data_IF_265513623685
#
_entry.id   IF_265513623685
#
_cell.length_a   1.000
_cell.length_b   1.000
_cell.length_c   1.000
_cell.angle_alpha   90.00
_cell.angle_beta   90.00
_cell.angle_gamma   90.00
#
_symmetry.space_group_name_H-M   'P 1'
#
loop_
_entity.id
_entity.type
_entity.pdbx_description
1 polymer ?
#
# COMPACT_ATOMS: atom_id res chain seq x y z
N UNK A 1 0.62 -22.29 73.73
CA UNK A 1 0.61 -22.46 72.03
C UNK A 1 0.38 -21.98 71.24
N UNK A 2 0.81 -20.88 70.94
CA UNK A 2 0.10 -20.18 69.84
C UNK A 2 0.50 -20.33 67.95
N UNK A 3 -0.29 -20.77 67.84
CA UNK A 3 -0.33 -21.29 66.29
C UNK A 3 -0.35 -20.01 65.43
N UNK A 4 0.53 -19.33 65.00
CA UNK A 4 0.36 -18.56 64.32
C UNK A 4 0.06 -18.78 62.49
N UNK A 5 -1.16 -18.56 62.32
CA UNK A 5 -1.42 -19.33 60.55
C UNK A 5 -1.02 -18.11 59.91
N UNK A 6 0.46 -18.33 59.03
CA UNK A 6 0.41 -17.76 57.87
C UNK A 6 -0.33 -17.56 56.68
N UNK A 7 -1.49 -16.98 56.33
CA UNK A 7 -2.15 -16.78 55.48
C UNK A 7 -1.47 -15.95 53.97
N UNK A 8 -0.77 -17.03 53.55
CA UNK A 8 -0.04 -16.64 51.86
C UNK A 8 -0.95 -16.22 51.36
N UNK A 9 -1.14 -14.69 50.98
CA UNK A 9 -2.08 -13.74 49.50
C UNK A 9 -1.00 -13.72 48.39
N UNK A 10 -1.60 -15.40 48.10
CA UNK A 10 -0.83 -15.11 46.28
C UNK A 10 -1.58 -14.19 45.47
N UNK A 11 -0.60 -12.62 45.31
CA UNK A 11 -1.14 -11.85 44.69
C UNK A 11 -0.90 -12.88 43.00
N UNK A 12 -2.07 -13.54 42.84
CA UNK A 12 -2.03 -13.46 40.95
C UNK A 12 -1.91 -12.19 40.28
N UNK A 13 -0.50 -11.86 39.76
CA UNK A 13 -0.60 -10.46 38.93
C UNK A 13 -1.19 -11.38 37.33
N UNK A 14 -1.81 -11.24 37.38
CA UNK A 14 -2.62 -11.29 35.82
C UNK A 14 -2.35 -10.00 35.06
N UNK A 15 -1.41 -10.82 34.90
CA UNK A 15 -0.88 -10.12 33.55
C UNK A 15 -0.94 -10.34 32.41
N UNK A 16 -2.82 -8.90 32.15
CA UNK A 16 -3.20 -8.85 31.12
C UNK A 16 -2.21 -8.59 30.17
N UNK A 17 -1.12 -9.41 29.50
CA UNK A 17 -1.07 -9.04 28.43
C UNK A 17 -2.32 -8.72 27.51
N UNK A 18 -2.50 -7.39 27.32
CA UNK A 18 -3.06 -6.92 26.14
C UNK A 18 -2.12 -7.26 25.67
N UNK A 19 -2.02 -7.73 24.48
CA UNK A 19 -1.20 -7.80 22.61
C UNK A 19 -2.24 -6.66 22.78
N UNK A 20 -1.40 -5.62 22.80
CA UNK A 20 -2.08 -4.31 22.11
C UNK A 20 -1.99 -4.75 20.42
N UNK A 21 -3.04 -5.01 20.09
CA UNK A 21 -3.09 -5.49 18.41
C UNK A 21 -3.50 -3.72 18.16
N UNK A 22 -2.42 -3.26 18.17
CA UNK A 22 -1.94 -2.08 17.59
C UNK A 22 -2.13 -2.16 16.02
N UNK A 23 -3.24 -2.01 15.86
CA UNK A 23 -2.92 -2.23 14.23
C UNK A 23 -3.48 -0.63 13.71
N UNK A 24 -2.32 -0.49 13.07
CA UNK A 24 -2.17 1.08 12.58
C UNK A 24 -2.41 1.06 11.43
N UNK A 25 -3.96 1.55 10.97
CA UNK A 25 -4.31 1.93 9.84
C UNK A 25 -3.86 2.69 8.81
N UNK A 26 -3.43 4.19 9.27
CA UNK A 26 -2.24 4.67 8.54
C UNK A 26 -1.47 4.50 7.36
N UNK A 27 -1.86 4.09 6.24
CA UNK A 27 -0.98 3.78 5.37
C UNK A 27 0.25 4.30 4.58
N UNK A 28 1.64 4.02 4.53
CA UNK A 28 2.53 4.49 3.59
C UNK A 28 2.83 3.64 2.89
N UNK A 29 2.83 4.19 1.74
CA UNK A 29 4.03 3.12 0.29
C UNK A 29 5.39 3.17 1.09
N UNK A 30 5.58 1.62 0.52
CA UNK A 30 7.89 1.42 0.52
C UNK A 30 7.68 0.37 -0.52
N UNK A 31 8.83 0.88 -1.22
CA UNK A 31 8.92 2.00 -1.73
C UNK A 31 7.73 3.17 -2.14
N UNK A 32 8.03 4.71 -1.79
CA UNK A 32 6.75 5.86 -2.52
C UNK A 32 6.89 6.06 -3.82
N UNK A 33 7.80 5.84 -4.43
CA UNK A 33 8.47 5.94 -5.77
C UNK A 33 9.23 4.69 -6.53
N UNK A 34 8.48 4.24 -7.51
CA UNK A 34 9.20 3.56 -8.55
C UNK A 34 9.71 4.24 -10.09
N UNK A 35 10.92 3.64 -10.44
CA UNK A 35 11.76 4.18 -11.43
C UNK A 35 11.87 2.97 -12.40
N UNK A 36 11.13 2.82 -13.78
CA UNK A 36 11.32 1.69 -14.76
C UNK A 36 11.71 2.22 -15.71
N UNK A 37 12.73 1.71 -16.55
CA UNK A 37 13.27 2.00 -17.80
C UNK A 37 12.13 2.28 -18.96
N UNK A 38 13.17 2.40 -20.40
CA UNK A 38 11.80 2.72 -21.09
C UNK A 38 11.35 0.66 -21.48
N UNK A 39 12.04 -0.11 -21.77
CA UNK A 39 11.64 -1.39 -21.70
C UNK A 39 10.32 -1.99 -20.29
N UNK A 40 9.88 -2.64 -20.86
CA UNK A 40 8.53 -3.46 -19.72
C UNK A 40 9.22 -3.93 -18.34
N UNK A 41 8.67 -3.95 -17.54
CA UNK A 41 9.24 -4.75 -16.10
C UNK A 41 8.47 -3.97 -15.19
N UNK A 42 8.60 -5.25 -14.10
CA UNK A 42 7.97 -5.21 -12.96
C UNK A 42 8.62 -4.83 -11.89
N UNK A 43 8.23 -4.21 -10.61
CA UNK A 43 8.41 -3.79 -9.72
C UNK A 43 7.26 -4.07 -8.39
N UNK A 44 7.57 -4.02 -6.93
CA UNK A 44 7.15 -4.31 -5.93
C UNK A 44 6.77 -2.98 -5.00
N UNK A 45 5.36 -2.94 -4.45
CA UNK A 45 5.47 -1.79 -3.66
C UNK A 45 4.64 -2.73 -1.97
N UNK A 46 5.46 -2.43 -1.16
CA UNK A 46 4.55 -2.94 0.50
C UNK A 46 4.07 -1.60 0.59
N UNK A 47 2.30 -1.85 0.98
CA UNK A 47 2.07 -0.93 2.08
C UNK A 47 1.36 -1.14 3.11
N UNK A 48 2.31 -0.43 3.98
CA UNK A 48 2.91 -0.83 5.27
C UNK A 48 1.73 0.22 6.47
N UNK A 49 1.51 0.12 7.86
CA UNK A 49 1.51 1.20 8.61
C UNK A 49 2.37 2.13 8.88
N UNK A 50 2.45 3.59 9.25
CA UNK A 50 3.48 4.60 9.52
C UNK A 50 3.87 4.02 10.60
N UNK A 51 2.70 3.17 11.90
CA UNK A 51 3.32 2.60 12.79
C UNK A 51 2.44 1.74 13.51
N UNK A 52 2.62 0.54 14.36
CA UNK A 52 2.48 -0.90 14.42
C UNK A 52 2.94 -1.70 13.78
N UNK A 53 2.24 -2.63 14.31
CA UNK A 53 2.35 -4.18 13.38
C UNK A 53 2.29 -4.58 11.84
N UNK A 54 0.66 -4.44 11.66
CA UNK A 54 -0.04 -4.62 10.02
C UNK A 54 -0.99 -3.75 9.92
N UNK A 55 -1.38 -3.28 8.51
CA UNK A 55 -3.17 -3.06 8.46
C UNK A 55 -3.42 -3.45 8.48
N UNK A 56 -4.59 -3.78 8.84
CA UNK A 56 -5.69 -4.62 8.80
C UNK A 56 -7.13 -4.67 8.53
N UNK A 57 -7.18 -3.27 7.64
CA UNK A 57 -7.93 -2.70 6.82
C UNK A 57 -7.79 -2.33 5.54
N UNK A 58 -8.09 -2.95 4.37
CA UNK A 58 -8.06 -2.80 2.89
C UNK A 58 -8.39 -0.78 2.74
N UNK A 59 -6.77 -0.61 1.72
CA UNK A 59 -6.75 0.99 1.48
C UNK A 59 -7.87 1.03 0.09
N UNK A 60 -8.37 2.04 -0.06
CA UNK A 60 -9.37 2.56 -1.21
C UNK A 60 -8.72 3.04 -2.10
N UNK A 61 -8.87 2.97 -3.78
CA UNK A 61 -8.40 3.89 -4.61
C UNK A 61 -9.20 5.14 -4.21
N UNK A 62 -8.35 6.25 -4.78
CA UNK A 62 -9.06 7.68 -4.69
C UNK A 62 -8.54 8.10 -5.95
N UNK A 63 -7.72 8.18 -6.58
CA UNK A 63 -7.66 9.06 -7.51
C UNK A 63 -6.07 8.32 -7.99
N UNK A 64 -5.72 9.06 -9.82
CA UNK A 64 -4.58 9.06 -10.44
C UNK A 64 -4.44 10.26 -11.37
N UNK A 65 -3.29 10.30 -10.84
CA UNK A 65 -2.91 11.98 -11.71
C UNK A 65 -1.53 11.77 -12.01
N UNK A 66 -1.45 12.25 -13.33
CA UNK A 66 -0.31 12.48 -14.12
C UNK A 66 0.34 13.68 -13.07
N UNK A 67 1.78 13.67 -12.07
CA UNK A 67 2.21 14.68 -11.22
C UNK A 67 3.04 15.66 -12.08
N UNK A 68 2.97 15.51 -13.27
CA UNK A 68 3.89 16.13 -14.71
C UNK A 68 3.22 17.44 -15.03
N UNK A 69 1.76 17.43 -14.92
CA UNK A 69 0.36 18.08 -15.44
C UNK A 69 -0.42 19.15 -14.25
N UNK A 70 -0.96 19.97 -14.74
CA UNK A 70 -1.61 20.43 -13.83
C UNK A 70 -3.54 20.51 -14.04
N UNK A 71 -3.74 20.38 -12.84
CA UNK A 71 -5.13 20.13 -13.14
C UNK A 71 -5.63 21.01 -14.02
N UNK A 72 -6.90 21.01 -14.00
CA UNK A 72 -7.56 19.57 -14.77
C UNK A 72 -7.14 18.36 -15.41
N UNK A 73 -6.30 18.90 -16.15
CA UNK A 73 -5.38 18.11 -17.65
C UNK A 73 -5.06 16.80 -16.76
N UNK A 74 -4.67 16.43 -15.40
CA UNK A 74 -3.51 15.83 -14.55
C UNK A 74 -4.44 14.49 -14.02
N UNK A 75 -5.72 14.24 -14.68
CA UNK A 75 -5.76 13.25 -14.65
C UNK A 75 -6.33 12.26 -15.05
N UNK A 76 -5.70 10.72 -14.61
CA UNK A 76 -5.44 9.94 -15.20
C UNK A 76 -6.74 8.90 -14.66
N UNK A 77 -7.00 7.91 -15.86
CA UNK A 77 -7.96 6.55 -15.61
C UNK A 77 -7.38 5.50 -15.78
N UNK A 78 -7.64 5.18 -14.50
CA UNK A 78 -7.45 3.58 -14.15
C UNK A 78 -9.00 2.85 -14.35
N UNK A 79 -8.94 1.74 -15.13
CA UNK A 79 -9.81 0.53 -15.34
C UNK A 79 -9.77 -0.19 -14.10
N UNK A 80 -10.66 -0.75 -13.49
CA UNK A 80 -10.38 -2.04 -12.57
C UNK A 80 -11.16 -3.04 -12.70
N UNK A 81 -10.35 -3.82 -12.32
CA UNK A 81 -11.30 -5.35 -13.02
C UNK A 81 -11.11 -5.96 -11.75
N UNK A 82 -11.71 -7.10 -11.34
CA UNK A 82 -11.83 -7.91 -10.32
C UNK A 82 -11.27 -9.29 -11.02
N UNK A 83 -10.85 -9.72 -10.04
CA UNK A 83 -10.00 -11.62 -10.83
C UNK A 83 -10.80 -12.21 -10.20
N UNK A 84 -10.53 -13.66 -10.83
CA UNK A 84 -11.09 -15.12 -10.16
C UNK A 84 -10.60 -15.36 -8.44
N UNK A 85 -9.25 -14.55 -8.29
CA UNK A 85 -8.87 -14.84 -6.43
C UNK A 85 -9.54 -14.05 -6.20
N UNK A 86 -10.29 -14.38 -4.79
CA UNK A 86 -10.65 -13.58 -4.22
C UNK A 86 -9.73 -12.51 -3.40
N UNK A 87 -9.80 -11.09 -2.80
CA UNK A 87 -9.11 -10.53 -2.97
C UNK A 87 -7.92 -10.00 -3.67
N UNK A 88 -8.00 -9.78 -4.56
CA UNK A 88 -7.05 -9.48 -5.97
C UNK A 88 -8.17 -8.17 -6.38
N UNK A 89 -7.33 -7.11 -7.32
CA UNK A 89 -7.86 -6.49 -7.52
C UNK A 89 -6.51 -5.97 -8.57
N UNK A 90 -7.11 -5.45 -9.99
CA UNK A 90 -6.32 -4.91 -10.94
C UNK A 90 -6.85 -3.83 -11.44
N UNK A 91 -5.83 -2.53 -11.32
CA UNK A 91 -5.75 -1.54 -11.89
C UNK A 91 -5.14 -1.37 -12.79
N UNK A 92 -5.26 -1.02 -14.13
CA UNK A 92 -4.76 -0.93 -15.38
C UNK A 92 -5.21 0.43 -16.32
N UNK A 93 -4.11 0.74 -17.05
CA UNK A 93 -4.57 1.91 -18.16
C UNK A 93 -3.55 1.16 -19.36
N UNK A 94 -3.28 2.05 -20.45
CA UNK A 94 -2.48 1.39 -21.58
C UNK A 94 -1.31 1.42 -21.67
N UNK A 95 -0.80 1.44 -20.29
CA UNK A 95 0.88 1.72 -19.82
C UNK A 95 0.82 0.69 -18.59
N UNK A 96 0.53 0.80 -17.76
CA UNK A 96 0.89 -0.03 -16.52
C UNK A 96 -0.27 -0.75 -16.00
N UNK A 97 0.05 -1.58 -15.26
CA UNK A 97 -0.86 -2.75 -14.49
C UNK A 97 -0.50 -2.92 -12.84
N UNK A 98 -1.31 -2.80 -12.35
CA UNK A 98 -1.10 -2.80 -10.65
C UNK A 98 -1.86 -4.16 -10.23
N UNK A 99 -1.30 -4.91 -9.55
CA UNK A 99 -2.45 -5.93 -8.98
C UNK A 99 -2.20 -5.87 -7.41
N UNK A 100 -3.05 -5.92 -7.14
CA UNK A 100 -3.23 -5.52 -5.61
C UNK A 100 -3.82 -6.57 -4.65
N UNK A 101 -2.92 -7.23 -3.89
CA UNK A 101 -3.25 -8.25 -3.15
C UNK A 101 -2.95 -8.14 -1.61
N UNK A 102 -3.47 -9.60 -0.61
CA UNK A 102 -3.03 -9.19 0.37
C UNK A 102 -3.70 -8.15 1.48
N UNK A 103 -5.17 -7.40 1.31
CA UNK A 103 -5.86 -6.46 1.86
C UNK A 103 -4.84 -5.36 1.27
N UNK A 104 -4.53 -5.04 0.28
CA UNK A 104 -4.13 -4.02 -0.28
C UNK A 104 -2.50 -3.92 -0.10
N UNK A 105 -1.85 -4.63 1.23
CA UNK A 105 -0.68 -4.33 1.45
C UNK A 105 0.06 -4.95 0.34
N UNK A 106 -0.08 -5.07 -0.48
CA UNK A 106 0.93 -5.48 -1.69
C UNK A 106 0.51 -5.31 -3.21
N UNK A 107 1.47 -4.62 -3.26
CA UNK A 107 1.49 -4.08 -5.45
C UNK A 107 2.70 -4.75 -5.99
N UNK A 108 2.13 -5.68 -7.07
CA UNK A 108 2.88 -5.69 -7.85
C UNK A 108 2.43 -4.96 -8.85
N UNK A 109 3.59 -4.24 -9.46
CA UNK A 109 3.71 -3.10 -10.56
C UNK A 109 4.53 -3.31 -11.36
N UNK A 110 3.23 -3.31 -12.57
CA UNK A 110 3.72 -3.96 -14.15
C UNK A 110 4.01 -2.73 -15.30
N UNK A 111 4.85 -2.58 -15.64
CA UNK A 111 4.42 -1.51 -16.84
C UNK A 111 5.01 -2.02 -18.04
N UNK A 112 4.50 -1.35 -19.84
CA UNK A 112 4.75 -1.77 -21.05
C UNK A 112 5.83 -0.91 -21.08
N UNK A 113 6.14 -1.57 -22.63
CA UNK A 113 7.67 -0.73 -23.18
C UNK A 113 6.91 0.87 -23.20
N UNK A 114 7.80 1.39 -23.05
CA UNK A 114 7.88 3.16 -23.36
C UNK A 114 8.29 3.13 -25.26
N UNK A 115 7.48 3.10 -26.29
CA UNK A 115 8.19 3.31 -26.99
C UNK A 115 8.47 4.54 -27.36
N UNK A 116 7.61 5.54 -26.37
CA UNK A 116 8.04 6.65 -26.98
C UNK A 116 8.80 7.80 -26.47
N UNK A 117 9.47 8.67 -26.94
CA UNK A 117 10.53 9.82 -26.58
C UNK A 117 10.04 10.18 -25.41
N UNK A 118 8.85 10.64 -24.95
CA UNK A 118 8.58 11.29 -23.62
C UNK A 118 8.65 10.33 -22.60
N UNK A 119 8.94 10.70 -21.03
CA UNK A 119 8.97 9.88 -19.86
C UNK A 119 7.10 10.03 -19.76
N UNK A 120 6.62 9.02 -19.16
CA UNK A 120 5.49 9.06 -18.57
C UNK A 120 5.49 8.92 -17.15
N UNK A 121 4.97 9.56 -16.05
CA UNK A 121 4.32 9.50 -14.69
C UNK A 121 3.30 9.12 -14.24
N UNK A 122 2.85 8.27 -13.31
CA UNK A 122 1.50 8.36 -12.94
C UNK A 122 1.47 8.32 -11.30
N UNK A 123 0.87 9.54 -10.21
CA UNK A 123 0.59 8.95 -9.30
C UNK A 123 -1.01 8.62 -8.64
N UNK A 124 -0.82 8.02 -7.95
CA UNK A 124 -1.48 7.02 -6.87
C UNK A 124 -2.21 7.24 -5.79
N UNK A 125 -3.09 7.94 -5.63
CA UNK A 125 -3.62 8.03 -3.99
C UNK A 125 -4.76 6.94 -3.25
N UNK A 126 -4.10 6.37 -2.63
CA UNK A 126 -5.23 5.49 -1.57
C UNK A 126 -5.79 5.93 -0.79
N UNK A 127 -6.74 5.46 0.08
CA UNK A 127 -6.81 6.26 1.28
C UNK A 127 -7.55 4.56 2.39
N UNK A 128 -7.26 5.22 4.03
CA UNK A 128 -7.67 3.98 4.56
C UNK A 128 -7.68 4.60 6.03
N UNK A 129 -9.11 4.63 6.25
CA UNK A 129 -9.27 5.40 7.39
C UNK A 129 -9.31 7.06 7.40
N UNK A 130 -9.32 7.87 6.18
CA UNK A 130 -9.53 8.83 6.63
C UNK A 130 -8.18 9.49 6.14
N UNK A 131 -6.96 8.59 6.17
CA UNK A 131 -5.59 8.82 5.80
C UNK A 131 -5.17 8.45 4.58
N UNK A 132 -4.76 9.42 3.50
CA UNK A 132 -4.30 9.31 2.09
C UNK A 132 -2.79 9.02 2.50
N UNK A 133 -2.37 7.85 1.11
CA UNK A 133 -0.95 8.12 1.12
C UNK A 133 -0.95 7.67 -0.27
N UNK A 134 0.20 8.19 -1.34
CA UNK A 134 0.54 8.24 -2.71
C UNK A 134 1.31 7.35 -2.85
N UNK A 135 1.52 7.16 -4.10
CA UNK A 135 3.26 6.30 -4.59
C UNK A 135 3.09 6.67 -5.83
N UNK A 136 4.25 6.85 -6.91
CA UNK A 136 4.36 7.50 -8.18
C UNK A 136 5.40 6.26 -8.77
N UNK A 137 4.44 6.46 -9.92
CA UNK A 137 5.44 5.22 -10.72
C UNK A 137 6.15 6.10 -12.04
N UNK A 138 7.33 6.00 -11.88
CA UNK A 138 7.79 6.73 -13.19
C UNK A 138 8.77 5.71 -14.37
N UNK A 139 8.07 6.07 -15.74
CA UNK A 139 8.61 5.45 -16.82
C UNK A 139 10.16 6.18 -17.35
N UNK A 140 11.14 6.10 -17.88
CA UNK A 140 11.57 6.76 -18.86
C UNK A 140 11.30 6.61 -20.04
N UNK A 141 11.84 7.56 -20.97
CA UNK A 141 11.92 7.74 -22.44
C UNK A 141 12.47 6.77 -22.98
N UNK A 142 12.38 5.95 -24.79
CA UNK A 142 13.46 5.52 -25.16
C UNK A 142 14.33 6.13 -25.66
N UNK A 143 15.43 6.53 -25.15
CA UNK A 143 16.87 7.07 -25.63
C UNK A 143 17.47 5.98 -26.77
N UNK A 144 17.52 6.80 -27.98
CA UNK A 144 18.14 6.65 -29.14
C UNK A 144 19.60 6.60 -29.64
#
# INVERSE_FOLDING_TARGET
>A
MLTVMLVMIGVSMISCNKEDDESNNVPQADPSELTFDWESGTQQISVRPTQGKKMTKEWKFVEAVNPKLQSPKNKERLRVDSTSTPGVKIYSNEWLILRVSDLGRHIDVNVLRNSSIAPRSIQITGECDNNRFSFTINQRAKVY
#
